data_IF_166415409212
#
_entry.id   IF_166415409212
#
_cell.length_a   1.000
_cell.length_b   1.000
_cell.length_c   1.000
_cell.angle_alpha   90.00
_cell.angle_beta   90.00
_cell.angle_gamma   90.00
#
_symmetry.space_group_name_H-M   'P 1'
#
loop_
_entity.id
_entity.type
_entity.pdbx_description
1 polymer ?
#
# COMPACT_ATOMS: atom_id res chain seq x y z
N UNK A 1 14.53 -24.84 44.56
CA UNK A 1 13.58 -23.35 43.52
C UNK A 1 12.30 -24.75 42.65
N UNK A 2 11.07 -24.62 43.69
CA UNK A 2 9.37 -24.94 42.69
C UNK A 2 9.96 -24.17 41.57
N UNK A 3 10.00 -24.86 39.73
CA UNK A 3 9.47 -24.08 39.05
C UNK A 3 7.65 -23.43 39.25
N UNK A 4 7.72 -22.03 39.14
CA UNK A 4 6.53 -21.55 39.10
C UNK A 4 6.02 -22.28 37.73
N UNK A 5 4.54 -23.22 38.14
CA UNK A 5 4.12 -23.94 37.20
C UNK A 5 2.69 -22.67 36.51
N UNK A 6 2.91 -21.55 37.00
CA UNK A 6 1.84 -20.59 36.71
C UNK A 6 1.69 -20.56 34.81
N UNK A 7 0.90 -20.45 34.53
CA UNK A 7 0.38 -19.98 32.94
C UNK A 7 0.86 -18.53 32.93
N UNK A 8 1.77 -18.27 31.56
CA UNK A 8 2.41 -16.78 31.40
C UNK A 8 1.79 -16.48 29.95
N UNK A 9 1.26 -15.18 29.79
CA UNK A 9 1.22 -14.85 28.10
C UNK A 9 2.69 -14.54 27.87
N UNK A 10 3.14 -14.78 26.20
CA UNK A 10 4.08 -14.32 26.02
C UNK A 10 3.80 -13.16 25.03
N UNK A 11 4.27 -12.20 25.82
CA UNK A 11 4.94 -10.50 24.62
C UNK A 11 5.61 -10.50 24.05
N UNK A 12 5.46 -9.95 22.89
CA UNK A 12 6.77 -9.99 21.92
C UNK A 12 7.33 -8.77 22.48
N UNK A 13 8.82 -8.68 22.37
CA UNK A 13 9.38 -7.42 22.81
C UNK A 13 10.22 -7.16 21.65
N UNK A 14 10.64 -5.83 21.63
CA UNK A 14 11.59 -5.69 20.63
C UNK A 14 13.22 -5.37 21.55
N UNK A 15 14.35 -6.20 20.41
CA UNK A 15 15.13 -6.14 21.13
C UNK A 15 16.40 -4.36 20.87
N UNK A 16 15.47 -3.79 20.45
CA UNK A 16 15.94 -2.28 20.60
C UNK A 16 14.67 -1.83 20.63
N UNK A 17 14.74 -0.41 21.66
CA UNK A 17 13.82 0.25 21.48
C UNK A 17 14.44 2.45 21.48
N UNK A 18 13.04 3.35 21.08
CA UNK A 18 13.71 3.79 20.70
C UNK A 18 14.40 4.92 21.40
N UNK A 19 15.45 5.20 21.28
CA UNK A 19 16.70 6.03 22.24
C UNK A 19 17.67 5.33 22.41
N UNK A 20 17.59 3.73 22.57
CA UNK A 20 18.55 2.90 22.25
C UNK A 20 19.57 2.89 21.11
N UNK A 21 21.07 2.60 21.32
CA UNK A 21 21.80 2.04 20.39
C UNK A 21 21.68 1.02 19.23
N UNK A 22 20.72 0.91 17.70
CA UNK A 22 20.44 0.26 17.33
C UNK A 22 21.90 -1.26 17.24
N UNK A 23 21.21 -1.87 17.30
CA UNK A 23 22.41 -3.50 16.70
C UNK A 23 21.60 -3.95 15.44
N UNK A 24 22.41 -3.87 14.30
CA UNK A 24 22.18 -4.27 13.01
C UNK A 24 22.43 -6.11 13.05
N UNK A 25 23.64 -6.06 13.67
CA UNK A 25 24.52 -7.33 13.75
C UNK A 25 23.74 -8.41 13.40
N UNK A 26 22.48 -8.35 14.30
CA UNK A 26 22.24 -9.82 14.48
C UNK A 26 20.47 -9.70 13.09
N UNK A 27 20.47 -8.87 12.41
CA UNK A 27 19.63 -8.56 11.40
C UNK A 27 20.31 -9.08 9.98
N UNK A 28 19.53 -10.06 9.37
CA UNK A 28 19.86 -11.30 8.47
C UNK A 28 19.43 -9.97 6.99
N UNK A 29 20.50 -9.03 6.79
CA UNK A 29 19.91 -8.60 5.23
C UNK A 29 20.77 -9.47 4.35
N UNK A 30 19.86 -9.81 3.39
CA UNK A 30 20.61 -10.24 2.32
C UNK A 30 20.81 -9.55 0.98
N UNK A 31 21.86 -10.26 0.26
CA UNK A 31 23.15 -9.39 -0.36
C UNK A 31 22.17 -9.08 -1.47
N UNK A 32 22.44 -7.32 -2.10
CA UNK A 32 21.75 -7.11 -3.17
C UNK A 32 21.56 -7.70 -4.40
N UNK A 33 21.24 -8.15 -5.65
CA UNK A 33 20.59 -8.49 -6.39
C UNK A 33 20.49 -10.12 -6.05
N UNK A 34 19.95 -10.21 -4.69
CA UNK A 34 20.35 -12.13 -4.93
C UNK A 34 18.75 -12.78 -4.97
N UNK A 35 18.02 -11.64 -4.87
CA UNK A 35 16.34 -12.14 -5.14
C UNK A 35 16.35 -12.56 -6.20
N UNK A 36 15.90 -13.52 -7.18
CA UNK A 36 15.15 -13.54 -8.42
C UNK A 36 13.83 -12.83 -8.57
N UNK A 37 14.23 -11.68 -10.25
CA UNK A 37 12.61 -11.84 -10.59
C UNK A 37 11.73 -12.34 -11.04
N UNK A 38 10.56 -12.71 -10.65
CA UNK A 38 9.50 -13.57 -11.33
C UNK A 38 8.90 -13.20 -12.33
N UNK A 39 8.38 -13.71 -13.42
CA UNK A 39 7.53 -12.86 -14.20
C UNK A 39 6.22 -12.35 -13.57
N UNK A 40 5.53 -11.20 -14.58
CA UNK A 40 4.48 -11.02 -14.12
C UNK A 40 3.11 -11.89 -13.73
N UNK A 41 2.86 -12.55 -14.18
CA UNK A 41 1.80 -14.01 -14.51
C UNK A 41 1.93 -15.55 -13.84
N UNK A 42 3.03 -15.27 -12.95
CA UNK A 42 4.19 -16.56 -12.25
C UNK A 42 2.83 -16.50 -11.39
N UNK A 43 2.52 -17.86 -10.98
CA UNK A 43 1.71 -18.47 -9.63
C UNK A 43 2.35 -18.28 -8.41
N UNK A 44 1.31 -17.53 -7.17
CA UNK A 44 1.73 -17.02 -5.99
C UNK A 44 2.78 -18.36 -5.42
N UNK A 45 2.02 -19.47 -5.67
CA UNK A 45 2.65 -20.68 -4.41
C UNK A 45 4.14 -20.77 -5.22
N UNK A 46 4.11 -20.38 -6.00
CA UNK A 46 5.84 -20.69 -6.84
C UNK A 46 6.85 -19.67 -6.33
N UNK A 47 6.43 -18.32 -5.59
CA UNK A 47 6.98 -17.15 -5.22
C UNK A 47 6.89 -17.21 -3.60
N UNK A 48 6.30 -18.01 -2.85
CA UNK A 48 6.64 -18.03 -1.75
C UNK A 48 7.55 -17.63 -0.70
N UNK A 49 8.75 -17.97 -0.84
CA UNK A 49 9.68 -17.58 0.09
C UNK A 49 10.18 -15.91 -0.33
N UNK A 50 9.66 -15.31 -1.21
CA UNK A 50 9.35 -13.68 -1.63
C UNK A 50 8.98 -12.80 -0.23
N UNK A 51 8.20 -13.71 0.47
CA UNK A 51 7.48 -13.05 1.59
C UNK A 51 8.70 -12.88 2.72
N UNK A 52 9.33 -14.06 2.54
CA UNK A 52 10.63 -13.62 3.33
C UNK A 52 11.71 -13.45 3.21
N UNK A 53 12.39 -13.13 2.09
CA UNK A 53 13.31 -12.42 1.16
C UNK A 53 13.06 -10.95 1.33
N UNK A 54 14.45 -10.02 1.34
CA UNK A 54 14.41 -8.51 1.18
C UNK A 54 15.01 -8.66 -0.14
N UNK A 55 14.29 -7.99 -1.15
CA UNK A 55 14.14 -6.90 -2.22
C UNK A 55 15.17 -6.05 -2.37
N UNK A 56 16.23 -6.23 -2.72
CA UNK A 56 17.62 -5.41 -2.80
C UNK A 56 18.24 -5.31 -3.97
N UNK A 57 18.47 -3.80 -4.26
CA UNK A 57 19.12 -3.13 -5.38
C UNK A 57 20.46 -2.79 -5.93
N UNK A 58 20.70 -1.60 -4.91
CA UNK A 58 21.60 -1.15 -4.75
C UNK A 58 22.69 -1.74 -3.90
N UNK A 59 23.59 -1.68 -3.77
CA UNK A 59 24.93 -2.69 -3.10
C UNK A 59 25.54 -1.77 -2.03
N UNK A 60 26.37 -1.82 -1.34
CA UNK A 60 27.44 -0.79 -0.66
C UNK A 60 28.16 0.36 -1.48
N UNK A 61 28.33 0.22 -2.78
CA UNK A 61 29.31 0.78 -3.26
C UNK A 61 28.50 1.95 -4.09
N UNK A 62 26.70 1.93 -4.00
CA UNK A 62 25.94 2.18 -4.55
C UNK A 62 25.60 1.94 -6.16
N UNK A 63 25.66 0.48 -6.81
CA UNK A 63 25.76 0.54 -7.56
C UNK A 63 24.60 -0.28 -7.87
N UNK A 64 23.65 -0.67 -9.20
CA UNK A 64 22.63 -1.45 -9.49
C UNK A 64 23.00 -2.54 -9.78
N UNK A 65 22.32 -4.00 -9.27
CA UNK A 65 22.83 -5.23 -9.43
C UNK A 65 21.74 -6.23 -9.13
N UNK A 66 21.75 -7.42 -9.90
CA UNK A 66 20.98 -8.57 -9.91
C UNK A 66 19.50 -7.96 -11.00
N UNK A 67 18.62 -8.96 -11.03
CA UNK A 67 17.82 -8.64 -12.12
C UNK A 67 16.57 -7.86 -11.62
N UNK A 68 16.23 -7.77 -10.25
CA UNK A 68 15.45 -6.56 -10.19
C UNK A 68 16.57 -4.66 -10.57
N UNK A 69 17.79 -5.29 -10.96
CA UNK A 69 18.26 -3.53 -11.57
C UNK A 69 17.22 -3.04 -12.78
N UNK A 70 16.82 -2.53 -12.47
CA UNK A 70 16.18 -1.12 -13.36
C UNK A 70 16.73 -0.52 -14.30
N UNK A 71 15.96 0.23 -15.23
CA UNK A 71 16.26 0.92 -16.51
C UNK A 71 16.12 2.46 -16.39
N UNK A 72 16.03 2.51 -15.05
CA UNK A 72 15.84 4.04 -14.98
C UNK A 72 17.15 5.31 -15.34
N UNK A 73 16.99 6.06 -16.40
CA UNK A 73 18.15 7.22 -16.65
C UNK A 73 18.68 7.66 -15.68
N UNK A 74 19.61 8.45 -15.53
CA UNK A 74 19.99 9.47 -14.92
C UNK A 74 19.51 10.28 -14.25
N UNK A 75 18.52 11.25 -15.65
CA UNK A 75 17.70 12.30 -15.05
C UNK A 75 16.64 11.81 -14.42
N UNK A 76 15.75 10.55 -14.36
CA UNK A 76 15.03 10.13 -13.74
C UNK A 76 15.61 10.01 -12.28
N UNK A 77 16.80 9.32 -12.01
CA UNK A 77 16.99 9.12 -10.66
C UNK A 77 17.66 10.53 -10.20
N UNK A 78 17.90 11.48 -10.75
CA UNK A 78 18.06 12.84 -9.96
C UNK A 78 16.88 13.90 -9.45
N UNK A 79 15.97 13.29 -10.50
CA UNK A 79 14.28 13.52 -10.14
C UNK A 79 14.02 13.11 -8.78
N UNK A 80 14.10 11.74 -8.84
CA UNK A 80 13.49 10.45 -7.87
C UNK A 80 14.78 11.49 -6.59
N UNK A 81 15.64 11.88 -6.70
CA UNK A 81 16.57 12.07 -5.64
C UNK A 81 16.21 13.77 -4.90
N UNK A 82 15.89 14.32 -5.88
CA UNK A 82 15.20 15.86 -6.08
C UNK A 82 13.75 15.44 -4.72
N UNK A 83 12.93 14.86 -5.28
CA UNK A 83 11.71 14.47 -4.54
C UNK A 83 11.73 14.28 -3.15
N UNK A 84 12.50 13.41 -2.72
CA UNK A 84 13.22 13.07 -1.48
C UNK A 84 13.66 13.56 -0.58
N UNK A 85 14.79 14.56 -1.08
CA UNK A 85 15.24 15.47 -0.97
C UNK A 85 14.03 16.95 -0.46
N UNK A 86 13.22 16.80 -1.08
CA UNK A 86 11.95 17.89 -1.45
C UNK A 86 11.18 17.43 -0.11
N UNK A 87 10.84 16.20 -0.02
CA UNK A 87 9.98 15.87 0.98
C UNK A 87 10.62 15.83 2.52
N UNK A 88 12.38 15.19 2.47
CA UNK A 88 12.91 15.72 3.69
C UNK A 88 13.37 16.95 4.13
N UNK A 89 13.02 17.55 3.17
CA UNK A 89 13.40 19.21 3.62
C UNK A 89 11.46 20.26 3.97
N UNK A 90 10.77 19.65 3.33
CA UNK A 90 9.77 20.02 3.74
C UNK A 90 8.88 19.32 5.03
N UNK A 91 9.37 18.28 5.66
CA UNK A 91 9.16 17.76 6.99
C UNK A 91 9.63 18.70 7.83
N UNK A 92 10.80 19.13 7.81
CA UNK A 92 11.89 19.76 8.57
C UNK A 92 11.33 21.00 9.03
N UNK A 93 10.78 21.22 7.63
CA UNK A 93 9.63 22.48 8.10
C UNK A 93 8.65 22.87 8.79
N UNK A 94 7.95 21.76 8.71
CA UNK A 94 6.66 21.30 9.02
C UNK A 94 6.56 20.97 10.32
N UNK A 95 7.87 20.27 10.96
CA UNK A 95 7.84 19.77 12.26
C UNK A 95 8.46 21.48 13.07
N UNK A 96 9.34 22.36 12.82
CA UNK A 96 9.22 23.41 13.05
C UNK A 96 8.07 24.26 13.09
N UNK A 97 7.49 24.71 12.36
CA UNK A 97 6.16 25.21 12.30
C UNK A 97 5.40 24.21 13.34
N UNK A 98 4.82 23.45 13.73
CA UNK A 98 4.47 22.57 14.84
C UNK A 98 4.61 22.85 15.72
N UNK A 99 6.08 22.40 16.01
CA UNK A 99 6.59 23.02 17.69
C UNK A 99 6.63 24.29 18.38
N UNK A 100 6.56 25.67 17.03
CA UNK A 100 5.83 26.75 17.43
C UNK A 100 4.61 27.01 17.32
N UNK A 101 3.82 26.08 17.27
CA UNK A 101 2.20 26.27 17.12
C UNK A 101 1.55 27.14 15.73
N UNK A 102 2.45 26.95 14.99
CA UNK A 102 1.95 27.78 13.46
C UNK A 102 0.88 26.52 13.01
N UNK A 103 1.23 25.39 13.32
CA UNK A 103 0.16 24.37 12.59
C UNK A 103 -0.16 23.45 13.83
N UNK A 104 -1.57 22.53 14.03
CA UNK A 104 -2.14 22.29 14.92
C UNK A 104 -1.65 20.43 14.73
N UNK A 105 -1.24 20.08 14.08
CA UNK A 105 -0.52 18.44 14.14
C UNK A 105 0.53 18.43 13.00
N UNK A 106 1.36 17.94 13.24
CA UNK A 106 2.59 16.85 11.97
C UNK A 106 2.77 15.62 11.89
N UNK A 107 2.84 15.02 11.34
CA UNK A 107 3.06 13.60 11.12
C UNK A 107 4.89 13.53 10.01
N UNK A 108 5.84 12.98 10.21
CA UNK A 108 7.28 13.35 9.66
C UNK A 108 6.90 11.77 8.61
N UNK A 109 7.47 11.91 7.77
CA UNK A 109 7.86 11.23 7.02
C UNK A 109 9.04 10.24 6.58
N UNK A 110 10.10 11.18 7.38
CA UNK A 110 11.66 10.88 7.66
C UNK A 110 11.99 9.58 7.60
N UNK A 111 12.49 9.13 6.90
CA UNK A 111 12.76 7.50 6.23
C UNK A 111 11.74 6.68 5.74
N UNK A 112 11.16 7.20 5.31
CA UNK A 112 10.16 6.64 3.94
C UNK A 112 9.55 7.51 2.75
N UNK A 113 11.05 8.40 2.74
CA UNK A 113 10.63 9.15 1.68
C UNK A 113 11.08 8.21 0.19
N UNK A 114 11.95 7.20 0.09
CA UNK A 114 12.13 6.17 -1.05
C UNK A 114 10.84 5.36 -1.71
N UNK A 115 9.96 4.81 0.01
CA UNK A 115 9.15 4.05 -0.45
C UNK A 115 7.78 4.77 -1.15
N UNK A 116 7.43 6.53 -0.54
CA UNK A 116 6.27 6.74 -1.50
C UNK A 116 6.79 7.65 -2.90
N UNK A 117 7.84 8.20 -3.03
CA UNK A 117 8.62 8.59 -4.36
C UNK A 117 8.70 7.62 -5.31
N UNK A 118 9.40 6.63 -5.08
CA UNK A 118 9.49 5.84 -6.06
C UNK A 118 8.53 4.64 -6.52
N UNK A 119 7.21 4.38 -5.77
CA UNK A 119 6.20 3.83 -5.73
C UNK A 119 5.24 4.71 -7.03
N UNK A 120 5.40 6.20 -6.69
CA UNK A 120 4.48 6.88 -7.79
C UNK A 120 5.04 6.90 -9.28
N UNK A 121 6.53 7.05 -9.33
CA UNK A 121 7.24 6.68 -10.28
C UNK A 121 7.09 5.93 -11.33
N UNK A 122 6.25 4.25 -10.48
CA UNK A 122 6.18 3.25 -11.29
C UNK A 122 4.65 3.25 -11.58
N UNK A 123 3.95 3.97 -11.34
CA UNK A 123 2.56 4.04 -11.86
C UNK A 123 1.70 5.32 -13.18
N UNK A 124 0.79 4.46 -13.30
CA UNK A 124 0.06 5.21 -14.55
C UNK A 124 -0.27 6.70 -14.07
N UNK A 125 -0.85 7.29 -15.13
CA UNK A 125 -1.40 8.57 -15.12
C UNK A 125 -3.38 8.16 -14.61
N UNK A 126 -3.97 8.61 -13.68
CA UNK A 126 -5.15 8.15 -13.41
C UNK A 126 -5.02 6.82 -12.20
N UNK A 127 -4.15 6.44 -11.91
CA UNK A 127 -4.38 4.98 -10.91
C UNK A 127 -4.60 5.77 -9.88
N UNK A 128 -5.23 5.09 -8.81
CA UNK A 128 -5.69 5.69 -7.41
C UNK A 128 -5.06 5.42 -6.25
N UNK A 129 -3.98 6.17 -5.59
CA UNK A 129 -3.55 5.76 -4.24
C UNK A 129 -4.92 5.57 -2.89
N UNK A 130 -4.76 4.95 -2.00
CA UNK A 130 -5.60 5.12 -1.10
C UNK A 130 -4.30 4.87 0.37
N UNK A 131 -4.14 6.37 0.46
CA UNK A 131 -2.88 6.30 1.28
C UNK A 131 -2.88 6.21 2.82
N UNK A 132 -1.98 6.79 3.57
CA UNK A 132 -2.18 6.77 4.84
C UNK A 132 -1.23 8.66 5.20
N UNK A 133 -1.14 8.95 6.32
CA UNK A 133 -0.69 10.34 6.27
C UNK A 133 0.79 10.56 6.02
N UNK A 134 1.47 9.64 5.79
CA UNK A 134 2.90 8.97 5.68
C UNK A 134 3.29 9.09 4.49
N UNK A 135 2.43 9.28 3.31
CA UNK A 135 2.55 9.02 1.55
C UNK A 135 2.43 10.43 1.08
N UNK A 136 2.52 11.57 1.59
CA UNK A 136 3.19 12.81 1.26
C UNK A 136 4.12 12.79 -0.07
N UNK A 137 4.95 11.64 -0.39
CA UNK A 137 6.14 11.47 -1.07
C UNK A 137 5.21 11.17 -2.32
N UNK A 138 4.19 10.25 -2.49
CA UNK A 138 3.06 10.48 -3.57
C UNK A 138 3.01 11.74 -4.36
N UNK A 139 2.63 12.88 -3.79
CA UNK A 139 2.18 14.00 -4.00
C UNK A 139 3.31 14.87 -4.62
N UNK A 140 4.39 14.70 -3.74
CA UNK A 140 5.02 15.42 -4.16
C UNK A 140 5.84 15.32 -5.83
N UNK A 141 6.18 13.55 -5.96
CA UNK A 141 6.78 12.95 -7.20
C UNK A 141 5.61 12.91 -8.13
N UNK A 142 4.03 13.35 -8.17
CA UNK A 142 3.12 13.48 -9.10
C UNK A 142 2.81 14.92 -9.33
N UNK A 143 3.63 16.02 -8.75
CA UNK A 143 3.83 17.07 -8.97
C UNK A 143 2.84 18.13 -8.37
N UNK A 144 2.29 17.47 -7.35
CA UNK A 144 1.03 18.41 -6.91
C UNK A 144 1.74 19.36 -6.10
N UNK A 145 1.72 20.61 -6.35
CA UNK A 145 1.69 22.30 -6.04
C UNK A 145 2.31 22.02 -4.51
N UNK A 146 3.24 22.19 -3.96
CA UNK A 146 3.67 22.84 -3.03
C UNK A 146 3.03 23.74 -1.70
N UNK A 147 2.39 24.56 -2.57
CA UNK A 147 1.52 25.92 -2.18
C UNK A 147 0.47 25.15 -1.51
N UNK A 148 -0.22 24.37 -1.92
CA UNK A 148 -1.33 23.78 -1.48
C UNK A 148 -1.12 22.84 -0.50
N UNK A 149 0.01 22.48 -0.23
CA UNK A 149 0.13 21.25 0.79
C UNK A 149 0.67 22.01 2.28
N UNK A 150 1.03 23.54 1.24
CA UNK A 150 1.20 24.39 2.93
C UNK A 150 -0.18 24.82 3.21
N UNK A 151 -1.00 25.52 2.41
CA UNK A 151 -2.20 25.77 2.61
C UNK A 151 -3.41 24.83 3.35
N UNK A 152 -2.90 23.36 3.00
CA UNK A 152 -3.79 22.16 3.64
C UNK A 152 -3.38 22.60 5.11
N UNK A 153 -2.12 22.57 5.46
CA UNK A 153 -1.00 21.87 6.38
C UNK A 153 -1.46 23.14 7.52
N UNK A 154 -1.64 24.56 7.05
CA UNK A 154 -1.41 25.99 7.90
C UNK A 154 -3.12 26.03 7.84
N UNK A 155 -4.05 25.27 7.66
CA UNK A 155 -5.62 25.33 7.27
C UNK A 155 -5.90 26.94 6.41
N UNK A 156 -4.95 27.49 5.86
CA UNK A 156 -4.99 28.51 4.24
C UNK A 156 -6.44 28.70 3.56
N UNK A 157 -6.96 30.08 3.62
CA UNK A 157 -8.43 30.09 2.54
C UNK A 157 -8.37 29.03 1.68
N UNK A 158 -7.42 29.37 0.84
CA UNK A 158 -7.24 28.08 -0.43
C UNK A 158 -6.91 26.92 -0.32
N UNK A 159 -6.88 26.31 1.12
CA UNK A 159 -7.38 24.74 1.36
C UNK A 159 -8.34 23.97 0.56
N UNK A 160 -7.94 22.76 -0.24
CA UNK A 160 -8.52 22.16 -1.19
C UNK A 160 -9.93 21.73 0.30
N UNK A 161 -9.61 21.25 0.95
CA UNK A 161 -10.36 20.90 2.60
C UNK A 161 -10.81 21.73 3.19
N UNK A 162 -10.92 23.07 2.73
CA UNK A 162 -11.27 23.63 3.72
C UNK A 162 -11.52 23.75 5.41
N UNK A 163 -10.34 23.27 5.71
CA UNK A 163 -9.89 23.14 6.97
C UNK A 163 -10.99 21.92 7.75
N UNK A 164 -11.55 21.35 6.97
CA UNK A 164 -12.35 19.59 7.26
C UNK A 164 -11.35 18.43 7.97
N UNK A 165 -10.21 18.57 7.14
CA UNK A 165 -8.95 17.40 7.63
C UNK A 165 -8.00 18.05 8.48
N UNK A 166 -7.25 17.56 9.26
CA UNK A 166 -6.04 17.79 10.14
C UNK A 166 -4.85 17.34 9.05
N UNK A 167 -3.61 18.91 9.03
CA UNK A 167 -2.36 18.61 8.57
C UNK A 167 -2.42 17.34 8.22
N UNK A 168 -1.40 16.95 6.74
CA UNK A 168 -1.23 15.81 6.27
C UNK A 168 -2.27 14.45 5.81
N UNK A 169 -3.36 15.06 6.39
CA UNK A 169 -4.56 14.12 5.67
C UNK A 169 -4.83 15.06 4.60
N UNK A 170 -4.52 14.43 2.95
CA UNK A 170 -4.52 15.36 2.15
C UNK A 170 -5.59 14.41 1.36
N UNK A 171 -5.97 15.31 0.42
CA UNK A 171 -7.30 14.78 -0.73
C UNK A 171 -6.42 15.75 -1.76
N UNK A 172 -6.62 14.68 -2.82
CA UNK A 172 -6.65 15.23 -4.50
C UNK A 172 -6.82 14.34 -5.69
N UNK A 173 -8.13 14.41 -6.24
CA UNK A 173 -8.53 13.08 -7.46
C UNK A 173 -7.47 13.29 -8.35
N UNK A 174 -7.24 14.20 -8.73
CA UNK A 174 -6.41 15.18 -10.13
C UNK A 174 -5.05 14.16 -9.87
N UNK A 175 -4.21 14.09 -8.91
CA UNK A 175 -3.05 13.52 -8.40
C UNK A 175 -3.14 12.22 -7.88
N UNK A 176 -4.14 11.40 -8.21
CA UNK A 176 -4.60 9.79 -7.93
C UNK A 176 -4.05 9.99 -6.41
N UNK A 177 -4.65 10.55 -5.10
CA UNK A 177 -5.02 10.60 -3.76
C UNK A 177 -5.99 10.81 -3.44
N UNK A 178 -6.39 9.56 -2.87
CA UNK A 178 -7.88 9.36 -2.30
C UNK A 178 -7.47 9.94 -1.05
N UNK A 179 -9.08 10.64 -0.64
CA UNK A 179 -9.09 11.28 0.80
C UNK A 179 -7.85 10.72 1.66
N UNK A 180 -7.19 10.73 2.45
CA UNK A 180 -6.75 10.09 3.94
C UNK A 180 -7.67 9.85 5.09
N UNK A 181 -7.93 8.43 5.47
CA UNK A 181 -8.76 8.48 6.58
C UNK A 181 -7.98 8.47 7.63
N UNK A 182 -8.38 8.83 9.17
CA UNK A 182 -7.87 8.58 10.15
C UNK A 182 -7.95 7.24 11.18
N UNK A 183 -9.11 6.47 10.57
CA UNK A 183 -9.39 5.36 10.95
C UNK A 183 -8.52 4.65 9.93
N UNK A 184 -7.91 3.22 10.83
CA UNK A 184 -6.81 2.16 10.23
C UNK A 184 -7.54 1.40 9.68
N UNK A 185 -6.53 0.88 8.40
CA UNK A 185 -6.89 -0.24 7.30
C UNK A 185 -7.91 0.34 6.42
N UNK A 186 -8.76 1.03 7.10
CA UNK A 186 -9.87 1.62 5.71
C UNK A 186 -9.17 1.80 4.31
N UNK A 187 -8.39 2.44 4.55
CA UNK A 187 -7.46 2.53 2.89
C UNK A 187 -7.38 1.06 2.09
N UNK A 188 -7.32 -0.08 2.78
CA UNK A 188 -7.34 -1.52 2.32
C UNK A 188 -8.58 -1.23 1.63
N UNK A 189 -9.88 -1.53 2.09
CA UNK A 189 -10.84 -1.87 1.97
C UNK A 189 -11.56 -1.24 1.05
N UNK A 190 -11.23 0.33 0.95
CA UNK A 190 -11.67 1.22 0.33
C UNK A 190 -10.76 1.28 -1.14
N UNK A 191 -9.36 0.64 -1.15
CA UNK A 191 -8.96 0.75 -2.23
C UNK A 191 -9.34 -0.92 -3.26
N UNK A 192 -9.50 -1.87 -2.44
CA UNK A 192 -10.03 -3.04 -3.38
C UNK A 192 -11.18 -2.86 -3.90
N UNK A 193 -12.43 -1.65 -3.19
CA UNK A 193 -13.52 -2.04 -3.79
C UNK A 193 -13.99 -0.41 -5.15
N UNK A 194 -12.38 0.33 -4.66
CA UNK A 194 -12.22 1.40 -5.81
C UNK A 194 -11.82 0.31 -7.28
N UNK A 195 -10.95 -0.60 -7.37
CA UNK A 195 -10.44 -1.49 -8.13
C UNK A 195 -11.27 -2.70 -8.33
N UNK A 196 -12.03 -3.19 -7.80
CA UNK A 196 -13.60 -3.93 -8.08
C UNK A 196 -14.18 -3.23 -9.20
N UNK A 197 -14.92 -1.96 -8.67
CA UNK A 197 -15.22 -1.23 -9.61
C UNK A 197 -14.75 -0.41 -10.93
N UNK A 198 -13.30 0.07 -10.67
CA UNK A 198 -12.71 0.13 -12.11
C UNK A 198 -12.62 -1.27 -13.20
N UNK A 199 -12.45 -2.25 -12.20
CA UNK A 199 -12.95 -3.72 -13.65
C UNK A 199 -14.39 -4.00 -13.86
N UNK A 200 -15.31 -3.80 -13.06
CA UNK A 200 -16.83 -3.73 -13.74
C UNK A 200 -16.54 -3.10 -14.92
N UNK A 201 -16.14 -1.60 -14.61
CA UNK A 201 -16.59 -0.83 -15.63
C UNK A 201 -15.80 -0.48 -16.79
N UNK A 202 -15.07 -1.80 -17.04
CA UNK A 202 -13.74 -2.21 -17.88
C UNK A 202 -12.46 -1.38 -18.29
N UNK A 203 -12.22 -0.20 -17.02
CA UNK A 203 -11.09 0.52 -16.98
C UNK A 203 -10.15 -0.14 -16.96
N UNK A 204 -9.19 0.92 -17.12
CA UNK A 204 -7.08 0.11 -17.00
C UNK A 204 -6.64 0.36 -15.96
N UNK A 205 -7.25 1.60 -15.16
CA UNK A 205 -6.77 2.32 -13.86
C UNK A 205 -6.61 0.99 -12.41
N UNK A 206 -5.84 1.46 -11.91
CA UNK A 206 -5.39 0.25 -10.96
C UNK A 206 -5.18 0.97 -9.75
N UNK A 207 -5.81 0.03 -8.46
CA UNK A 207 -6.00 1.13 -7.10
C UNK A 207 -4.77 0.85 -6.48
N UNK A 208 -4.16 1.17 -5.47
CA UNK A 208 -2.97 1.21 -4.07
C UNK A 208 -3.32 1.24 -3.44
N UNK A 209 -3.40 0.79 -2.26
CA UNK A 209 -3.65 0.81 -1.15
C UNK A 209 -2.25 0.67 0.15
N UNK A 210 -2.54 1.49 1.09
CA UNK A 210 -1.02 1.82 1.74
C UNK A 210 -1.59 1.53 3.23
N UNK A 211 -0.99 1.14 4.13
CA UNK A 211 -0.84 0.76 5.65
C UNK A 211 0.15 0.89 6.26
N UNK A 212 -0.02 0.90 7.42
CA UNK A 212 1.16 1.13 8.48
C UNK A 212 1.27 -0.38 9.01
N UNK A 213 2.34 -0.63 9.61
CA UNK A 213 2.82 -2.01 10.18
C UNK A 213 1.15 -2.75 11.19
N UNK A 214 1.43 -1.38 12.32
CA UNK A 214 0.47 -1.78 13.20
C UNK A 214 -0.82 -2.03 12.77
N UNK A 215 -1.75 -1.06 11.65
CA UNK A 215 -2.91 -1.36 10.84
C UNK A 215 -3.28 -2.60 10.70
N UNK A 216 -2.24 -3.52 10.25
CA UNK A 216 -2.62 -4.79 9.85
C UNK A 216 -2.87 -5.66 10.95
N UNK A 217 -3.49 -5.20 11.86
CA UNK A 217 -3.61 -6.41 13.22
C UNK A 217 -5.73 -5.80 13.29
N UNK A 218 -5.80 -4.54 12.38
CA UNK A 218 -7.08 -4.35 12.43
C UNK A 218 -7.95 -5.44 11.27
N UNK A 219 -9.32 -5.47 11.79
CA UNK A 219 -10.32 -6.13 10.86
C UNK A 219 -10.45 -6.09 9.27
N UNK A 220 -10.17 -4.89 8.81
CA UNK A 220 -10.79 -4.47 7.73
C UNK A 220 -9.16 -4.71 6.60
N UNK A 221 -8.16 -4.98 7.44
CA UNK A 221 -6.87 -5.54 6.59
C UNK A 221 -7.30 -6.90 6.21
N UNK A 222 -7.68 -8.03 7.10
CA UNK A 222 -8.02 -9.01 6.20
C UNK A 222 -9.31 -9.22 5.34
N UNK A 223 -10.43 -7.89 5.68
CA UNK A 223 -11.56 -8.42 4.91
C UNK A 223 -10.84 -7.78 3.11
N UNK A 224 -10.22 -6.87 3.32
CA UNK A 224 -9.35 -6.34 2.00
C UNK A 224 -8.66 -7.65 1.25
N UNK A 225 -7.81 -8.02 1.97
CA UNK A 225 -7.18 -9.49 1.59
C UNK A 225 -8.13 -10.57 0.78
N UNK A 226 -9.03 -10.92 1.60
CA UNK A 226 -10.20 -11.84 1.17
C UNK A 226 -10.76 -11.45 -0.21
N UNK A 227 -11.25 -10.08 -0.27
CA UNK A 227 -11.93 -9.64 -1.66
C UNK A 227 -10.84 -9.31 -2.68
N UNK A 228 -9.97 -8.73 -2.51
CA UNK A 228 -9.08 -8.79 -3.63
C UNK A 228 -8.43 -10.09 -3.92
N UNK A 229 -8.27 -10.78 -3.38
CA UNK A 229 -7.81 -12.30 -3.44
C UNK A 229 -9.12 -13.13 -4.37
N UNK A 230 -10.09 -13.07 -3.60
CA UNK A 230 -11.56 -13.31 -4.67
C UNK A 230 -11.92 -13.54 -5.16
N UNK A 231 -12.00 -11.67 -6.00
CA UNK A 231 -12.39 -11.13 -7.38
C UNK A 231 -11.56 -10.65 -7.71
N UNK A 232 -10.07 -11.19 -7.65
CA UNK A 232 -8.79 -10.88 -8.36
C UNK A 232 -8.81 -9.26 -8.63
N UNK A 233 -9.12 -8.55 -7.97
CA UNK A 233 -9.57 -6.92 -7.96
C UNK A 233 -7.84 -6.69 -8.26
N UNK A 234 -8.14 -5.49 -9.00
CA UNK A 234 -6.65 -4.71 -9.81
C UNK A 234 -6.28 -3.75 -8.79
N UNK A 235 -5.42 -4.83 -7.87
CA UNK A 235 -5.17 -3.74 -6.41
C UNK A 235 -3.61 -4.04 -5.86
N UNK A 236 -2.94 -3.39 -5.86
CA UNK A 236 -1.65 -3.47 -5.14
C UNK A 236 -1.66 -2.71 -3.32
N UNK A 237 -1.73 -3.63 -2.67
CA UNK A 237 -1.56 -3.85 -1.02
C UNK A 237 -0.02 -3.22 -0.55
N UNK A 238 -0.15 -2.14 0.26
CA UNK A 238 1.23 -1.94 0.76
C UNK A 238 1.05 -2.24 1.99
N UNK A 239 2.15 -2.56 2.84
CA UNK A 239 2.63 -2.68 4.12
C UNK A 239 3.58 -1.94 4.39
N UNK A 240 3.46 -0.28 5.38
CA UNK A 240 4.97 0.02 5.27
C UNK A 240 5.10 -0.15 6.66
N UNK A 241 6.39 -0.60 6.78
CA UNK A 241 6.64 -1.16 8.24
C UNK A 241 8.08 -0.35 8.67
N UNK A 242 7.88 0.69 9.55
CA UNK A 242 8.96 1.16 10.02
C UNK A 242 8.83 0.59 12.04
N UNK A 243 8.65 -0.65 12.00
CA UNK A 243 8.24 -1.31 13.35
C UNK A 243 7.65 -0.64 14.14
N UNK A 244 6.77 0.24 14.37
CA UNK A 244 6.39 1.13 15.66
C UNK A 244 4.50 1.67 15.41
N UNK A 245 3.81 1.38 15.73
CA UNK A 245 2.82 1.93 15.70
C UNK A 245 2.73 2.91 16.76
N UNK A 246 2.91 3.94 16.86
CA UNK A 246 3.39 5.01 18.10
C UNK A 246 3.91 4.28 18.95
N UNK A 247 3.95 3.54 20.22
CA UNK A 247 4.38 3.31 21.01
C UNK A 247 4.27 1.43 21.17
N UNK A 248 3.71 0.91 20.12
CA UNK A 248 3.46 -0.41 20.12
C UNK A 248 4.49 -1.23 18.83
N UNK A 249 5.18 -2.05 19.64
CA UNK A 249 6.17 -2.79 18.55
C UNK A 249 6.00 -3.83 17.41
N UNK A 250 5.75 -3.87 16.64
CA UNK A 250 5.34 -4.68 15.36
C UNK A 250 5.03 -5.93 15.75
N UNK A 251 6.14 -6.67 16.97
CA UNK A 251 5.67 -8.18 17.29
C UNK A 251 4.60 -8.13 17.61
N UNK A 252 3.51 -7.23 18.41
CA UNK A 252 2.31 -7.58 18.64
C UNK A 252 0.64 -7.50 17.35
N UNK A 253 1.28 -6.54 16.36
CA UNK A 253 0.53 -6.71 15.06
C UNK A 253 0.64 -8.01 14.40
N UNK A 254 1.86 -8.25 13.96
CA UNK A 254 2.60 -9.18 13.05
C UNK A 254 1.84 -10.73 13.50
N UNK A 255 1.66 -10.72 15.21
CA UNK A 255 1.28 -12.24 15.07
C UNK A 255 2.22 -13.29 15.03
N UNK A 256 2.47 -14.55 15.06
CA UNK A 256 3.33 -15.43 14.39
C UNK A 256 3.72 -15.65 13.27
N UNK A 257 3.44 -14.79 12.58
CA UNK A 257 3.35 -15.13 11.07
C UNK A 257 4.94 -13.96 10.67
N UNK A 258 5.97 -15.11 10.47
CA UNK A 258 7.74 -14.39 10.28
C UNK A 258 7.76 -13.01 9.91
N UNK A 259 6.84 -12.29 8.67
CA UNK A 259 7.20 -11.22 7.90
C UNK A 259 5.55 -10.83 7.94
N UNK A 260 5.05 -9.48 7.45
CA UNK A 260 3.84 -9.03 7.33
C UNK A 260 3.39 -9.42 6.08
N UNK A 261 4.16 -9.51 5.15
CA UNK A 261 4.04 -9.63 3.88
C UNK A 261 4.05 -11.59 3.37
N UNK A 262 4.17 -12.18 4.64
CA UNK A 262 3.65 -13.58 4.85
C UNK A 262 2.25 -14.01 4.52
N UNK A 263 1.69 -12.74 5.39
CA UNK A 263 -0.03 -12.87 5.68
C UNK A 263 -0.75 -12.76 4.30
N UNK A 264 -0.14 -12.37 3.40
CA UNK A 264 -1.12 -12.48 2.34
C UNK A 264 -0.51 -13.97 1.79
N UNK A 265 -0.02 -15.05 2.01
CA UNK A 265 0.36 -16.04 1.75
C UNK A 265 -1.15 -16.94 2.20
N UNK A 266 -1.58 -16.84 3.26
CA UNK A 266 -2.46 -17.52 3.27
C UNK A 266 -4.10 -17.10 2.61
N UNK A 267 -3.98 -16.05 1.79
CA UNK A 267 -4.80 -15.75 0.54
C UNK A 267 -4.79 -15.84 -0.58
N UNK A 268 -3.64 -16.75 -0.60
CA UNK A 268 -3.30 -17.04 -2.37
C UNK A 268 -2.71 -15.81 -3.03
N UNK A 269 -1.95 -14.65 -2.11
CA UNK A 269 -1.55 -13.78 -3.42
C UNK A 269 0.12 -13.15 -3.45
N UNK A 270 0.40 -12.98 -3.99
CA UNK A 270 1.90 -12.81 -4.24
C UNK A 270 2.07 -11.94 -3.30
N UNK A 271 3.20 -12.54 -2.68
CA UNK A 271 3.20 -11.45 -1.58
C UNK A 271 5.46 -11.19 -1.76
N UNK A 272 5.30 -9.79 -1.81
CA UNK A 272 7.39 -9.66 -1.63
C UNK A 272 7.45 -8.62 -0.42
N UNK A 273 8.49 -8.68 -0.18
CA UNK A 273 9.49 -7.68 0.21
C UNK A 273 10.84 -6.90 -0.27
N UNK A 274 10.41 -5.71 -0.13
CA UNK A 274 11.70 -4.65 -0.57
C UNK A 274 12.09 -4.07 0.76
N UNK A 275 13.31 -3.71 0.17
CA UNK A 275 14.24 -2.65 1.27
C UNK A 275 13.56 -1.07 0.84
N UNK A 276 12.63 -0.36 1.73
CA UNK A 276 11.98 0.66 1.68
C UNK A 276 12.80 1.94 1.26
N UNK A 277 14.81 1.90 1.73
CA UNK A 277 15.27 2.65 1.54
C UNK A 277 15.94 2.86 0.10
N UNK A 278 15.72 1.64 -0.71
CA UNK A 278 16.41 1.64 -1.93
C UNK A 278 14.94 1.66 -2.97
N UNK A 279 15.50 2.90 -3.46
CA UNK A 279 14.84 3.61 -4.24
C UNK A 279 14.35 3.08 -5.62
N UNK A 280 15.54 1.96 -6.09
CA UNK A 280 15.72 1.16 -7.47
C UNK A 280 14.39 0.40 -6.83
N UNK A 281 15.12 -0.42 -5.95
CA UNK A 281 14.16 -1.81 -5.56
C UNK A 281 12.81 -1.23 -5.48
N UNK A 282 12.23 -0.03 -4.61
CA UNK A 282 10.81 0.38 -4.25
C UNK A 282 10.65 0.50 -6.23
N UNK A 283 11.02 1.31 -6.79
CA UNK A 283 10.39 1.26 -8.21
C UNK A 283 10.38 0.03 -8.69
N UNK A 284 11.45 -1.17 -9.37
CA UNK A 284 11.32 -1.91 -9.95
C UNK A 284 10.40 -2.78 -8.72
N UNK A 285 9.75 -2.99 -7.77
CA UNK A 285 9.17 -3.87 -7.31
C UNK A 285 7.35 -3.40 -7.40
N UNK A 286 7.61 -2.03 -7.05
CA UNK A 286 6.42 -1.23 -7.97
C UNK A 286 5.64 -1.42 -9.43
N UNK A 287 6.61 -1.26 -10.24
CA UNK A 287 6.37 -1.58 -11.31
C UNK A 287 6.05 -3.00 -11.55
N UNK A 288 6.25 -4.05 -11.20
CA UNK A 288 6.27 -5.48 -11.38
C UNK A 288 4.78 -5.41 -10.75
N UNK A 289 4.35 -5.11 -9.20
CA UNK A 289 3.29 -5.16 -9.03
C UNK A 289 1.90 -4.90 -9.75
N UNK A 290 2.53 -3.63 -10.05
CA UNK A 290 1.12 -2.53 -11.20
C UNK A 290 1.07 -3.29 -12.03
N UNK A 291 2.03 -4.32 -13.13
CA UNK A 291 1.69 -4.73 -14.66
C UNK A 291 0.75 -6.21 -14.07
N UNK A 292 1.39 -6.38 -12.79
CA UNK A 292 0.61 -8.09 -12.28
C UNK A 292 -0.72 -7.35 -12.09
N UNK A 293 -0.89 -6.54 -11.19
CA UNK A 293 -2.50 -5.88 -11.10
C UNK A 293 -2.98 -5.90 -12.17
N UNK A 294 -2.42 -5.07 -13.11
CA UNK A 294 -3.55 -4.84 -14.29
C UNK A 294 -3.82 -6.75 -14.94
N UNK A 295 -2.46 -7.10 -15.87
CA UNK A 295 -2.49 -8.63 -15.82
C UNK A 295 -4.02 -9.48 -15.60
N UNK A 296 -3.90 -9.39 -14.13
CA UNK A 296 -4.68 -10.45 -13.13
C UNK A 296 -5.96 -10.02 -13.16
N UNK A 297 -6.58 -8.42 -13.94
CA UNK A 297 -7.59 -8.45 -14.02
C UNK A 297 -8.31 -9.07 -15.58
N UNK A 298 -7.44 -9.61 -16.13
CA UNK A 298 -8.01 -10.00 -17.57
C UNK A 298 -7.50 -9.10 -18.77
N UNK A 299 -6.95 -7.73 -18.35
CA UNK A 299 -6.52 -6.70 -19.00
C UNK A 299 -5.56 -6.47 -19.89
N UNK A 300 -4.72 -7.22 -20.09
CA UNK A 300 -3.48 -7.56 -21.15
C UNK A 300 -3.84 -9.00 -21.97
N UNK A 301 -3.77 -8.86 -23.31
CA UNK A 301 -4.28 -10.20 -24.15
C UNK A 301 -3.63 -10.77 -23.43
N UNK A 302 -4.09 -12.30 -22.85
CA UNK A 302 -3.26 -13.55 -22.83
C UNK A 302 -2.49 -14.05 -24.54
N UNK A 303 -1.26 -13.73 -24.92
CA UNK A 303 -0.67 -14.05 -25.83
C UNK A 303 -0.69 -16.09 -26.00
N UNK A 304 -2.16 -16.09 -26.71
CA UNK A 304 -2.55 -17.42 -26.95
C UNK A 304 -2.11 -18.29 -27.57
N UNK A 305 -1.27 -18.55 -26.97
CA UNK A 305 -0.52 -19.79 -27.62
C UNK A 305 -1.62 -21.34 -27.89
N UNK A 306 -1.96 -21.50 -29.23
CA UNK A 306 -3.08 -22.31 -29.82
C UNK A 306 -3.12 -23.31 -28.83
N UNK A 307 -3.23 -23.75 -28.02
CA UNK A 307 -3.20 -25.25 -27.85
C UNK A 307 -4.20 -25.07 -26.26
N UNK A 308 -5.11 -25.29 -26.39
CA UNK A 308 -6.84 -25.43 -25.29
C UNK A 308 -7.60 -24.78 -25.15
N UNK A 309 -8.61 -25.54 -25.93
CA UNK A 309 -10.28 -25.75 -26.01
C UNK A 309 -10.76 -24.87 -24.49
N UNK A 310 -10.90 -23.58 -24.15
CA UNK A 310 -12.10 -23.19 -23.21
C UNK A 310 -13.17 -24.11 -23.49
N UNK A 311 -13.60 -24.39 -21.80
CA UNK A 311 -15.01 -25.22 -21.69
C UNK A 311 -15.71 -23.90 -21.53
N UNK A 312 -17.24 -24.15 -22.68
CA UNK A 312 -18.18 -23.37 -23.42
C UNK A 312 -18.84 -23.43 -21.72
N UNK A 313 -18.93 -22.62 -20.68
CA UNK A 313 -19.83 -22.55 -20.26
C UNK A 313 -21.36 -22.23 -20.58
N UNK A 314 -22.34 -22.86 -20.31
CA UNK A 314 -23.84 -22.36 -21.09
C UNK A 314 -24.18 -21.54 -20.50
N UNK A 315 -24.96 -20.03 -21.10
CA UNK A 315 -25.69 -19.13 -20.73
C UNK A 315 -26.29 -19.77 -19.49
N UNK A 316 -26.16 -18.81 -18.43
CA UNK A 316 -27.03 -18.56 -16.65
C UNK A 316 -28.19 -18.22 -17.62
N UNK A 317 -29.51 -18.84 -17.44
CA UNK A 317 -30.82 -18.22 -17.34
C UNK A 317 -31.25 -17.11 -16.33
N UNK A 318 -31.46 -16.36 -16.58
CA UNK A 318 -31.85 -15.41 -15.16
C UNK A 318 -32.98 -16.36 -14.76
N UNK A 319 -33.18 -16.42 -13.18
CA UNK A 319 -34.16 -16.78 -12.17
C UNK A 319 -35.17 -16.01 -12.55
N UNK A 320 -36.70 -17.04 -13.07
CA UNK A 320 -38.21 -16.51 -13.01
C UNK A 320 -38.34 -15.45 -12.15
N UNK A 321 -38.55 -14.10 -12.63
CA UNK A 321 -38.80 -12.85 -11.76
C UNK A 321 -40.23 -13.21 -11.04
N UNK A 322 -40.40 -13.18 -9.45
CA UNK A 322 -41.15 -13.51 -8.60
C UNK A 322 -42.50 -12.24 -9.23
N UNK A 323 -43.60 -12.62 -9.48
CA UNK A 323 -44.66 -11.54 -9.97
C UNK A 323 -45.03 -10.92 -8.66
N UNK A 324 -44.76 -9.47 -8.46
CA UNK A 324 -45.27 -8.88 -6.94
C UNK A 324 -47.07 -8.94 -7.08
N UNK A 325 -47.29 -9.14 -5.74
CA UNK A 325 -48.98 -8.68 -5.74
C UNK A 325 -49.41 -7.71 -5.73
N UNK A 326 -50.33 -7.71 -6.53
CA UNK A 326 -51.19 -6.46 -6.57
C UNK A 326 -51.71 -5.65 -5.52
N UNK A 327 -51.61 -4.66 -4.81
CA UNK A 327 -52.22 -4.18 -3.96
C UNK A 327 -53.87 -3.83 -3.93
N UNK A 328 -54.21 -4.27 -2.76
CA UNK A 328 -55.36 -4.47 -2.87
C UNK A 328 -56.18 -3.20 -2.16
N UNK A 329 -57.59 -3.01 -3.28
CA UNK A 329 -57.87 -1.87 -2.61
C UNK A 329 -58.51 -1.32 -1.39
N UNK A 330 -58.34 -0.37 -0.86
CA UNK A 330 -58.22 0.09 0.52
C UNK A 330 -59.86 0.25 1.22
N UNK A 331 -59.74 -0.35 1.78
CA UNK A 331 -61.49 -0.10 2.86
C UNK A 331 -61.49 1.14 3.55
N UNK A 332 -62.16 2.27 3.09
CA UNK A 332 -62.52 3.53 3.63
C UNK A 332 -63.64 3.13 5.33
N UNK A 333 -63.25 3.82 6.22
CA UNK A 333 -63.30 3.85 7.65
C UNK A 333 -63.49 5.42 7.88
N UNK A 334 -64.38 5.83 7.61
CA UNK A 334 -64.98 7.16 8.53
C UNK A 334 -65.35 6.60 10.31
N UNK A 335 -63.86 7.84 10.87
CA UNK A 335 -64.92 8.50 11.72
C UNK A 335 -63.04 9.42 12.49
#
# INVERSE_FOLDING_TARGET
>A
MAADDSLRLHVPEPEVRPGDQPDFSKVPIPKAGSVPRPPVDVDPRDIRDMAFSIIRVLNRNGEAVGPWAGTLTEAELLEGLRHMLTLRTFDARMMTAQRQGKISFYMQHMGEEAVSCAFRKALEPGDMNFPTYRQAGLLIAGGYPMVQMLNHNYSGEADPTKGRQLPVLYSSKEFGFFTVSGNLATQFVQAVGWAMASAIRGDTRIAVGWVGDGSTAESDFHAALVFASTYRAPVVLNIVNNQWAISTFQGIARGGAGTFAARGLGFGLPSLRVDGNDYLAVHAVAKWAAERAAVTSGRLPWNTSPTGSAPTRPPMTPPPTARRPSPTPGRSATR
#
